data_IF_346914260779
#
_entry.id   IF_346914260779
#
_cell.length_a   1.000
_cell.length_b   1.000
_cell.length_c   1.000
_cell.angle_alpha   90.00
_cell.angle_beta   90.00
_cell.angle_gamma   90.00
#
_symmetry.space_group_name_H-M   'P 1'
#
loop_
_entity.id
_entity.type
_entity.pdbx_description
1 polymer ?
#
# COMPACT_ATOMS: atom_id res chain seq x y z
N UNK A 1 3.25 25.22 23.52
CA UNK A 1 3.89 25.43 22.56
C UNK A 1 4.14 24.49 21.21
N UNK A 2 2.92 24.88 20.50
CA UNK A 2 2.32 24.45 19.28
C UNK A 2 3.51 24.71 17.90
N UNK A 3 4.69 24.08 17.76
CA UNK A 3 5.49 24.10 16.68
C UNK A 3 4.62 23.91 15.36
N UNK A 4 4.06 24.82 14.55
CA UNK A 4 2.89 24.74 13.38
C UNK A 4 4.31 24.83 12.51
N UNK A 5 4.80 23.72 11.46
CA UNK A 5 5.82 23.70 10.62
C UNK A 5 4.97 24.29 9.13
N UNK A 6 4.78 24.96 8.80
CA UNK A 6 4.64 25.63 7.76
C UNK A 6 5.01 24.13 6.57
N UNK A 7 4.40 24.61 5.23
CA UNK A 7 4.51 22.88 4.40
C UNK A 7 6.08 23.43 3.83
N UNK A 8 6.00 24.34 3.86
CA UNK A 8 7.43 25.14 2.90
C UNK A 8 8.84 24.51 3.49
N UNK A 9 8.42 23.82 4.73
CA UNK A 9 10.04 23.43 5.72
C UNK A 9 9.59 22.14 6.69
N UNK A 10 9.39 21.13 6.14
CA UNK A 10 9.16 19.88 6.75
C UNK A 10 10.44 19.83 7.29
N UNK A 11 11.06 19.90 8.59
CA UNK A 11 11.90 19.27 8.80
C UNK A 11 12.28 18.32 8.47
N UNK A 12 14.04 18.26 8.25
CA UNK A 12 14.23 16.72 7.88
C UNK A 12 14.70 15.58 8.86
N UNK A 13 14.40 15.91 9.83
CA UNK A 13 14.76 15.02 11.32
C UNK A 13 13.02 14.24 11.00
N UNK A 14 11.99 14.69 10.56
CA UNK A 14 10.50 14.49 10.73
C UNK A 14 10.53 13.55 9.52
N UNK A 15 11.07 14.38 8.11
CA UNK A 15 11.15 12.69 7.43
C UNK A 15 11.79 11.82 7.28
N UNK A 16 13.13 11.82 8.12
CA UNK A 16 14.08 10.56 7.91
C UNK A 16 13.15 9.48 9.41
N UNK A 17 12.56 10.83 10.07
CA UNK A 17 11.94 9.08 11.19
C UNK A 17 10.28 8.53 10.30
N UNK A 18 9.64 9.94 9.45
CA UNK A 18 8.76 9.20 8.41
C UNK A 18 9.37 7.84 7.51
N UNK A 19 10.68 7.92 6.85
CA UNK A 19 11.03 6.99 6.18
C UNK A 19 11.27 5.82 6.87
N UNK A 20 11.91 5.88 8.20
CA UNK A 20 12.44 5.07 8.87
C UNK A 20 11.10 3.86 9.18
N UNK A 21 10.40 4.49 9.66
CA UNK A 21 9.10 4.01 10.36
C UNK A 21 8.32 3.06 8.99
N UNK A 22 7.53 3.82 6.92
CA UNK A 22 7.71 3.10 6.26
C UNK A 22 8.30 2.14 5.51
N UNK A 23 10.10 1.87 5.74
CA UNK A 23 11.06 0.81 6.01
C UNK A 23 10.67 -0.65 6.22
N UNK A 24 9.61 -0.25 7.71
CA UNK A 24 9.53 -1.19 8.77
C UNK A 24 7.82 -1.37 8.67
N UNK A 25 7.44 -0.87 7.71
CA UNK A 25 6.19 -1.73 7.70
C UNK A 25 5.75 -2.97 7.31
N UNK A 26 4.90 -3.74 8.14
CA UNK A 26 4.67 -5.13 7.62
C UNK A 26 3.53 -5.00 6.59
N UNK A 27 3.80 -5.99 5.35
CA UNK A 27 2.83 -6.37 4.52
C UNK A 27 2.21 -7.46 4.53
N UNK A 28 0.90 -7.88 4.46
CA UNK A 28 0.96 -9.11 3.75
C UNK A 28 0.18 -9.45 2.27
N UNK A 29 1.11 -9.91 1.67
CA UNK A 29 1.56 -9.88 0.07
C UNK A 29 1.01 -11.43 -0.33
N UNK A 30 -0.20 -11.06 -1.19
CA UNK A 30 -0.99 -12.20 -1.78
C UNK A 30 -1.07 -11.83 -3.30
N UNK A 31 -1.08 -13.13 -4.34
CA UNK A 31 -1.38 -13.41 -5.37
C UNK A 31 -2.30 -12.86 -5.56
N UNK A 32 -2.88 -11.91 -6.29
CA UNK A 32 -3.95 -11.13 -6.89
C UNK A 32 -5.17 -11.79 -7.98
N UNK A 33 -4.24 -12.42 -8.50
CA UNK A 33 -4.44 -13.75 -9.59
C UNK A 33 -5.45 -14.97 -8.90
N UNK A 34 -4.32 -15.51 -8.35
CA UNK A 34 -4.88 -16.90 -7.69
C UNK A 34 -5.02 -17.23 -6.40
N UNK A 35 -4.48 -16.21 -5.35
CA UNK A 35 -4.77 -16.52 -4.18
C UNK A 35 -3.80 -17.69 -3.34
N UNK A 36 -3.01 -18.65 -4.04
CA UNK A 36 -2.55 -19.89 -3.64
C UNK A 36 -1.04 -19.14 -2.93
N UNK A 37 -0.45 -17.89 -3.08
CA UNK A 37 0.86 -17.42 -2.73
C UNK A 37 0.64 -16.29 -1.43
N UNK A 38 0.48 -16.27 -0.56
CA UNK A 38 0.45 -15.41 0.49
C UNK A 38 2.34 -15.30 1.12
N UNK A 39 2.81 -13.98 1.49
CA UNK A 39 4.09 -14.25 2.48
C UNK A 39 3.57 -12.63 3.55
N UNK A 40 4.01 -12.52 4.27
CA UNK A 40 4.33 -11.40 5.27
C UNK A 40 5.91 -10.96 4.78
N UNK A 41 5.77 -9.21 4.46
CA UNK A 41 7.29 -8.86 4.69
C UNK A 41 7.34 -7.28 4.96
N UNK A 42 8.40 -7.25 5.27
CA UNK A 42 8.99 -5.37 5.50
C UNK A 42 9.22 -5.42 4.14
N UNK A 43 8.63 -4.04 4.48
CA UNK A 43 9.33 -2.98 2.97
C UNK A 43 10.72 -3.02 2.89
N UNK A 44 11.75 -2.78 3.72
CA UNK A 44 12.78 -3.35 3.08
C UNK A 44 13.17 -4.34 2.15
N UNK A 45 12.43 -5.56 3.03
CA UNK A 45 13.18 -6.78 2.34
C UNK A 45 12.45 -6.81 0.82
N UNK A 46 11.62 -5.98 0.82
CA UNK A 46 11.54 -6.17 -0.82
C UNK A 46 12.55 -5.41 -2.07
N UNK A 47 13.67 -6.85 -2.54
CA UNK A 47 14.24 -6.13 -3.10
C UNK A 47 13.80 -6.38 -4.71
N UNK A 48 13.19 -7.31 -5.50
CA UNK A 48 13.04 -7.83 -6.67
C UNK A 48 11.26 -7.71 -7.05
N UNK A 49 11.53 -7.90 -8.24
CA UNK A 49 9.64 -7.90 -8.66
C UNK A 49 9.59 -9.35 -8.38
N UNK A 50 8.12 -9.18 -7.99
CA UNK A 50 7.18 -10.38 -7.11
C UNK A 50 6.53 -11.24 -7.93
N UNK A 51 7.14 -12.16 -8.10
CA UNK A 51 6.39 -13.27 -8.79
C UNK A 51 5.45 -15.07 -8.44
N UNK A 52 4.42 -14.73 -8.47
CA UNK A 52 3.30 -15.61 -7.79
C UNK A 52 4.23 -17.49 -8.27
N UNK A 53 4.78 -18.21 -7.28
CA UNK A 53 5.46 -19.36 -7.93
C UNK A 53 4.34 -20.22 -8.43
N UNK A 54 3.09 -20.57 -8.13
CA UNK A 54 1.73 -21.38 -8.47
C UNK A 54 1.58 -20.93 -9.83
N UNK A 55 0.87 -19.61 -10.43
CA UNK A 55 0.30 -19.32 -11.59
C UNK A 55 1.46 -18.29 -12.43
N UNK A 56 2.53 -17.57 -11.92
CA UNK A 56 3.86 -17.15 -12.39
C UNK A 56 2.99 -15.91 -12.75
N UNK A 57 1.92 -15.15 -12.35
CA UNK A 57 1.57 -14.15 -11.90
C UNK A 57 2.43 -12.92 -11.82
N UNK A 58 2.42 -11.59 -12.07
CA UNK A 58 3.37 -10.73 -11.36
C UNK A 58 1.90 -9.57 -11.17
N UNK A 59 0.96 -9.86 -11.09
CA UNK A 59 -0.16 -9.65 -10.33
C UNK A 59 -0.55 -9.78 -8.99
N UNK A 60 0.90 -9.15 -8.08
CA UNK A 60 0.85 -9.66 -6.31
C UNK A 60 0.46 -8.16 -5.64
N UNK A 61 -0.90 -8.48 -5.19
CA UNK A 61 -0.96 -6.81 -4.14
C UNK A 61 -0.87 -7.18 -2.70
N UNK A 62 -0.85 -5.95 -1.95
CA UNK A 62 -0.85 -5.70 -0.38
C UNK A 62 -1.50 -5.44 0.12
N UNK A 63 -1.61 -5.98 1.23
CA UNK A 63 -2.84 -5.53 2.70
C UNK A 63 -1.72 -5.48 4.06
N UNK A 64 -2.92 -4.89 4.68
CA UNK A 64 -2.52 -4.79 6.28
C UNK A 64 -1.61 -6.74 6.65
N UNK A 65 -0.98 -6.43 7.61
CA UNK A 65 -0.13 -8.06 7.80
C UNK A 65 -1.50 -8.60 8.38
N UNK A 66 -2.42 -8.24 9.32
CA UNK A 66 -3.09 -8.54 10.18
C UNK A 66 -4.62 -9.29 9.34
N UNK A 67 -4.72 -8.72 7.59
CA UNK A 67 -5.82 -9.15 7.02
C UNK A 67 -5.52 -10.41 5.89
N UNK A 68 -6.55 -11.62 7.38
CA UNK A 68 -6.48 -12.60 6.47
C UNK A 68 -7.24 -13.31 6.05
N UNK A 69 -8.42 -12.37 5.55
CA UNK A 69 -9.55 -12.40 4.94
C UNK A 69 -9.21 -12.36 3.17
N UNK A 70 -8.21 -11.23 3.01
CA UNK A 70 -8.49 -10.67 1.20
C UNK A 70 -8.13 -11.82 0.73
N UNK A 71 -6.78 -13.12 0.83
CA UNK A 71 -6.50 -14.14 0.19
C UNK A 71 -7.84 -15.04 0.06
N UNK A 72 -8.67 -15.34 1.03
CA UNK A 72 -9.73 -15.92 0.71
C UNK A 72 -11.01 -15.48 -0.18
N UNK A 73 -10.83 -14.09 -0.09
CA UNK A 73 -11.57 -13.24 -1.27
C UNK A 73 -11.79 -13.78 -2.52
N UNK A 74 -10.22 -13.62 -2.78
CA UNK A 74 -9.31 -13.54 -4.25
C UNK A 74 -9.46 -15.04 -4.45
N UNK A 75 -9.22 -16.25 -3.53
CA UNK A 75 -9.11 -17.37 -3.65
C UNK A 75 -10.98 -17.84 -4.05
N UNK A 76 -12.18 -17.18 -3.85
CA UNK A 76 -13.23 -17.10 -4.15
C UNK A 76 -13.55 -16.66 -5.51
N UNK A 77 -13.14 -15.88 -6.25
CA UNK A 77 -13.21 -14.90 -7.52
C UNK A 77 -12.35 -15.88 -8.48
N UNK A 78 -11.37 -16.24 -8.02
CA UNK A 78 -10.52 -17.39 -8.45
C UNK A 78 -11.47 -18.70 -9.08
N UNK A 79 -12.15 -19.06 -7.72
CA UNK A 79 -13.00 -20.42 -8.59
C UNK A 79 -14.44 -19.89 -8.91
N UNK A 80 -14.54 -18.52 -9.36
CA UNK A 80 -15.64 -18.17 -9.99
C UNK A 80 -16.93 -18.23 -9.21
N UNK A 81 -16.99 -18.55 -7.74
CA UNK A 81 -17.43 -18.26 -6.92
C UNK A 81 -18.68 -17.00 -6.71
N UNK A 82 -20.19 -17.10 -6.49
CA UNK A 82 -20.75 -15.71 -5.60
C UNK A 82 -19.75 -15.14 -4.61
N UNK A 83 -19.81 -13.89 -4.69
CA UNK A 83 -18.71 -12.56 -4.07
C UNK A 83 -20.13 -11.83 -3.33
N UNK A 84 -20.14 -11.64 -2.47
CA UNK A 84 -20.78 -10.06 -1.81
C UNK A 84 -20.36 -8.75 -2.58
N UNK A 85 -21.08 -7.69 -2.82
CA UNK A 85 -20.48 -6.39 -3.02
C UNK A 85 -19.51 -5.65 -2.53
N UNK A 86 -19.52 -6.03 -0.97
CA UNK A 86 -18.08 -6.00 -0.22
C UNK A 86 -16.81 -6.25 -0.48
N UNK A 87 -17.13 -7.82 -0.63
CA UNK A 87 -15.87 -9.12 -1.33
C UNK A 87 -15.42 -8.47 -2.18
N UNK A 88 -15.84 -8.32 -3.52
CA UNK A 88 -15.84 -7.41 -4.46
C UNK A 88 -15.41 -6.70 -4.78
N UNK A 89 -15.96 -5.50 -4.03
CA UNK A 89 -14.69 -3.98 -3.54
C UNK A 89 -13.41 -4.26 -3.12
N UNK A 90 -13.47 -5.08 -2.46
CA UNK A 90 -12.02 -5.62 -1.73
C UNK A 90 -10.94 -6.07 -2.42
N UNK A 91 -11.67 -7.26 -3.32
CA UNK A 91 -11.14 -7.32 -4.63
C UNK A 91 -10.65 -6.58 -5.84
N UNK A 92 -11.42 -5.32 -5.93
CA UNK A 92 -11.55 -4.64 -7.19
C UNK A 92 -10.35 -3.52 -6.71
N UNK A 93 -9.82 -3.40 -5.06
CA UNK A 93 -8.71 -2.60 -4.35
C UNK A 93 -7.29 -3.03 -4.38
N UNK A 94 -7.66 -4.30 -4.22
CA UNK A 94 -6.17 -5.81 -4.41
C UNK A 94 -5.68 -5.72 -5.52
N UNK A 95 -6.52 -5.53 -7.14
CA UNK A 95 -6.19 -5.93 -8.00
C UNK A 95 -5.39 -4.47 -8.72
N UNK A 96 -5.73 -2.94 -7.92
CA UNK A 96 -5.34 -2.52 -8.52
C UNK A 96 -4.07 -1.70 -7.62
N UNK A 97 -3.96 -2.52 -6.35
CA UNK A 97 -2.68 -2.39 -6.03
C UNK A 97 -1.56 -2.94 -6.26
N UNK A 98 -2.04 -4.36 -6.68
CA UNK A 98 -1.03 -5.25 -7.86
C UNK A 98 -0.55 -4.73 -9.01
N UNK A 99 -1.36 -3.97 -9.37
CA UNK A 99 -1.27 -2.99 -10.74
C UNK A 99 0.01 -2.40 -10.14
N UNK A 100 0.02 -1.20 -9.42
CA UNK A 100 0.53 -0.17 -8.77
C UNK A 100 1.82 -0.63 -8.42
N UNK A 101 1.94 -2.40 -7.87
CA UNK A 101 2.93 -3.36 -7.42
C UNK A 101 3.88 -3.26 -8.32
N UNK A 102 3.24 -4.20 -9.74
CA UNK A 102 3.81 -4.56 -10.69
C UNK A 102 4.51 -3.13 -11.14
N UNK A 103 3.90 -1.81 -11.41
CA UNK A 103 4.74 -0.97 -12.47
C UNK A 103 5.15 -0.22 -11.70
N UNK A 104 5.13 0.08 -9.95
CA UNK A 104 6.44 0.67 -9.56
C UNK A 104 7.10 0.03 -8.52
N UNK A 105 7.18 -1.23 -8.16
CA UNK A 105 7.53 -2.33 -7.30
C UNK A 105 7.87 -1.52 -5.98
N UNK A 106 9.09 -2.05 -5.43
CA UNK A 106 9.32 -1.48 -4.09
C UNK A 106 9.05 0.24 -3.52
N UNK A 107 8.90 0.95 -4.77
CA UNK A 107 8.60 2.31 -4.43
C UNK A 107 6.78 2.44 -4.29
N UNK A 108 5.95 0.98 -4.46
CA UNK A 108 4.58 1.17 -4.56
C UNK A 108 4.52 0.52 -2.91
N UNK A 109 5.30 -0.22 -2.59
CA UNK A 109 5.24 -0.65 -1.42
C UNK A 109 5.65 0.45 -0.41
N UNK A 110 6.58 1.00 -0.43
CA UNK A 110 6.92 2.75 0.24
C UNK A 110 5.37 3.45 0.50
N UNK A 111 4.90 3.50 -0.74
CA UNK A 111 3.61 4.45 -0.68
C UNK A 111 2.78 4.23 0.38
N UNK A 112 2.56 2.42 -0.29
CA UNK A 112 1.14 1.95 0.62
C UNK A 112 1.68 1.26 2.23
N UNK A 113 3.13 1.95 2.77
CA UNK A 113 3.12 2.09 3.97
C UNK A 113 2.59 3.31 4.60
N UNK A 114 2.09 4.28 4.34
CA UNK A 114 1.28 5.73 5.14
C UNK A 114 0.55 5.11 5.27
N UNK A 115 0.18 5.36 6.57
CA UNK A 115 -0.85 5.34 7.08
C UNK A 115 -2.29 6.46 6.34
N UNK A 116 -3.21 5.42 6.19
CA UNK A 116 -4.62 5.94 5.33
C UNK A 116 -4.68 5.78 3.35
N UNK A 117 -3.11 5.39 3.11
CA UNK A 117 -2.73 5.58 1.87
C UNK A 117 -3.13 4.43 1.37
N UNK A 118 -4.33 4.22 0.84
CA UNK A 118 -5.16 3.54 -0.14
C UNK A 118 -4.25 3.49 -1.33
N UNK A 119 -5.19 2.20 -2.45
CA UNK A 119 -4.97 2.05 -3.62
C UNK A 119 -5.07 3.24 -4.53
N UNK A 120 -6.26 4.36 -4.06
CA UNK A 120 -6.24 5.40 -4.76
C UNK A 120 -5.49 7.00 -4.86
N UNK A 121 -5.01 6.64 -3.18
CA UNK A 121 -4.31 8.36 -2.64
C UNK A 121 -2.66 7.86 -2.93
N UNK A 122 -2.45 5.89 -3.18
CA UNK A 122 -1.18 5.68 -3.87
C UNK A 122 -0.76 6.08 -5.11
N UNK A 123 -1.95 5.18 -5.95
CA UNK A 123 -2.09 6.03 -7.05
C UNK A 123 -2.01 7.05 -7.63
N UNK A 124 -2.33 8.12 -6.59
CA UNK A 124 -2.19 9.51 -7.23
C UNK A 124 -0.95 9.98 -6.75
N UNK A 125 -0.32 9.77 -5.41
CA UNK A 125 1.26 10.12 -5.52
C UNK A 125 2.63 9.09 -5.63
N UNK A 126 2.13 8.00 -6.49
CA UNK A 126 2.92 7.21 -7.35
C UNK A 126 2.99 8.00 -8.31
N UNK A 127 2.07 8.59 -8.90
CA UNK A 127 1.74 8.97 -10.54
C UNK A 127 2.36 10.88 -10.79
N UNK A 128 2.57 11.39 -9.58
CA UNK A 128 3.12 12.71 -8.97
C UNK A 128 4.50 12.46 -8.60
N UNK A 129 4.92 11.93 -8.84
CA UNK A 129 6.30 11.42 -8.00
C UNK A 129 7.39 11.50 -9.31
N UNK A 130 8.43 12.68 -8.54
CA UNK A 130 9.07 13.31 -9.38
C UNK A 130 10.55 12.98 -8.67
N UNK A 131 10.75 12.95 -7.91
CA UNK A 131 12.11 12.57 -6.79
C UNK A 131 11.65 11.96 -5.25
N UNK A 132 12.43 11.05 -5.04
CA UNK A 132 12.57 10.94 -3.65
C UNK A 132 12.29 11.50 -2.23
N UNK A 133 12.80 12.87 -2.46
CA UNK A 133 12.19 13.50 -1.53
C UNK A 133 11.06 13.78 -1.38
N UNK A 134 10.56 14.38 -2.05
CA UNK A 134 9.02 14.68 -3.30
C UNK A 134 8.53 13.77 -2.73
N UNK A 135 8.77 12.48 -3.17
CA UNK A 135 8.05 11.42 -2.36
C UNK A 135 7.28 11.32 -1.22
N UNK A 136 8.39 11.36 -0.35
CA UNK A 136 8.26 11.46 0.75
C UNK A 136 7.20 12.40 2.22
N UNK A 137 7.76 13.63 1.27
CA UNK A 137 6.33 14.83 1.83
C UNK A 137 4.96 14.44 1.10
N UNK A 138 5.04 13.79 0.07
CA UNK A 138 3.54 13.69 -0.35
C UNK A 138 2.50 12.23 0.40
N UNK A 139 3.43 11.62 0.57
CA UNK A 139 3.40 10.37 1.74
C UNK A 139 3.02 10.96 3.25
N UNK A 140 4.05 12.04 3.78
CA UNK A 140 3.45 12.46 5.19
C UNK A 140 2.15 13.66 4.80
N UNK A 141 1.93 14.25 3.65
CA UNK A 141 0.94 14.74 3.72
C UNK A 141 -0.19 14.26 3.71
N UNK A 142 -0.62 13.02 3.01
CA UNK A 142 -1.48 12.41 2.49
C UNK A 142 -1.71 12.04 4.45
N UNK A 143 -0.89 11.40 4.92
CA UNK A 143 -1.13 10.72 6.68
C UNK A 143 -1.28 12.10 7.46
N UNK A 144 -1.23 13.36 7.29
CA UNK A 144 -1.61 14.13 8.09
C UNK A 144 -3.00 14.76 7.62
N UNK A 145 -3.75 14.06 6.15
CA UNK A 145 -5.23 14.72 6.18
C UNK A 145 -5.55 13.34 6.33
N UNK A 146 -5.42 12.35 6.38
CA UNK A 146 -5.99 11.27 7.25
C UNK A 146 -6.20 11.33 9.00
N UNK A 147 -5.18 11.74 9.15
CA UNK A 147 -5.29 11.80 11.15
C UNK A 147 -6.45 13.38 11.17
N UNK A 148 -6.38 14.24 10.35
CA UNK A 148 -6.96 15.52 10.32
C UNK A 148 -8.73 14.76 9.86
N UNK A 149 -9.02 14.27 8.70
CA UNK A 149 -10.06 13.99 8.82
C UNK A 149 -10.23 13.07 9.07
N UNK A 150 -10.13 11.05 9.89
CA UNK A 150 -10.33 10.39 10.07
C UNK A 150 -11.59 10.17 11.25
N UNK A 151 -11.93 11.16 11.89
CA UNK A 151 -12.88 11.83 12.88
C UNK A 151 -13.84 12.19 12.70
N UNK A 152 -13.87 12.25 11.40
CA UNK A 152 -15.79 12.40 10.77
C UNK A 152 -15.76 11.52 9.84
N UNK A 153 -15.52 10.14 9.73
CA UNK A 153 -15.73 9.22 9.01
C UNK A 153 -16.34 7.80 10.08
N UNK A 154 -16.93 8.30 11.16
CA UNK A 154 -17.07 6.80 11.80
C UNK A 154 -18.80 7.40 11.96
#
# INVERSE_FOLDING_TARGET
TKYYSSPSNINKGILELVKSRLFKTKHRVICARCGKWERVFETNEIKNTLVCPYCKSRQITSTFYSDYDLQKIIQKKYQGKKTSQEENHRFERAWKVSSLIENFGKTAFVVLSGFGVGADTGARILRNMIDEETLYKQIYEAERQYVMTRGFWD
#
